data_IF_535426463935
#
_entry.id   IF_535426463935
#
_cell.length_a   1.000
_cell.length_b   1.000
_cell.length_c   1.000
_cell.angle_alpha   90.00
_cell.angle_beta   90.00
_cell.angle_gamma   90.00
#
_symmetry.space_group_name_H-M   'P 1'
#
loop_
_entity.id
_entity.type
_entity.pdbx_description
1 polymer ?
#
# COMPACT_ATOMS: atom_id res chain seq x y z
N UNK A 1 -13.74 -21.32 -17.47
CA UNK A 1 -12.74 -22.15 -17.27
C UNK A 1 -12.56 -22.86 -18.93
N UNK A 2 -13.81 -23.48 -19.84
CA UNK A 2 -13.63 -24.11 -21.20
C UNK A 2 -13.12 -22.82 -21.89
N UNK A 3 -14.07 -21.44 -21.83
CA UNK A 3 -13.51 -20.39 -23.22
C UNK A 3 -12.13 -19.90 -22.74
N UNK A 4 -11.30 -19.86 -21.74
CA UNK A 4 -10.59 -19.37 -21.93
C UNK A 4 -9.01 -19.94 -22.10
N UNK A 5 -9.30 -21.28 -21.48
CA UNK A 5 -7.97 -22.46 -21.87
C UNK A 5 -8.32 -22.19 -23.68
N UNK A 6 -9.51 -22.37 -24.39
CA UNK A 6 -9.65 -22.20 -25.64
C UNK A 6 -8.90 -21.00 -26.21
N UNK A 7 -9.34 -19.75 -25.69
CA UNK A 7 -8.60 -18.25 -26.35
C UNK A 7 -7.10 -18.37 -25.72
N UNK A 8 -6.85 -18.75 -24.80
CA UNK A 8 -5.19 -18.56 -24.52
C UNK A 8 -4.47 -19.69 -25.36
N UNK A 9 -5.04 -20.97 -25.00
CA UNK A 9 -4.70 -22.12 -26.11
C UNK A 9 -4.90 -22.11 -27.82
N UNK A 10 -5.56 -21.47 -28.28
CA UNK A 10 -5.97 -21.35 -29.55
C UNK A 10 -5.22 -20.20 -30.18
N UNK A 11 -4.99 -18.80 -29.48
CA UNK A 11 -4.10 -17.94 -29.50
C UNK A 11 -2.76 -17.98 -29.34
N UNK A 12 -2.22 -18.83 -28.16
CA UNK A 12 -0.61 -19.26 -28.56
C UNK A 12 -0.34 -20.03 -29.15
N UNK A 13 -0.98 -21.01 -29.71
CA UNK A 13 -0.56 -21.90 -30.81
C UNK A 13 -0.66 -21.70 -32.26
N UNK A 14 -1.63 -20.34 -32.55
CA UNK A 14 -1.68 -19.54 -33.80
C UNK A 14 -0.23 -18.82 -33.96
N UNK A 15 0.02 -17.90 -32.47
CA UNK A 15 1.07 -17.33 -32.75
C UNK A 15 2.73 -18.15 -32.54
N UNK A 16 2.32 -18.88 -31.57
CA UNK A 16 3.70 -19.89 -31.85
C UNK A 16 4.09 -20.46 -33.52
N UNK A 17 2.42 -21.01 -34.29
CA UNK A 17 2.86 -21.19 -35.40
C UNK A 17 3.48 -19.86 -36.91
N UNK A 18 2.42 -18.51 -36.41
CA UNK A 18 2.51 -17.55 -37.27
C UNK A 18 4.43 -16.85 -36.61
N UNK A 19 4.77 -17.14 -35.90
CA UNK A 19 6.48 -17.14 -35.19
C UNK A 19 7.61 -17.89 -35.62
N UNK A 20 6.86 -19.15 -35.99
CA UNK A 20 8.19 -20.12 -36.34
C UNK A 20 8.36 -20.69 -35.32
N UNK A 21 7.66 -20.81 -33.85
CA UNK A 21 8.49 -21.72 -32.74
C UNK A 21 7.07 -22.49 -32.03
N UNK A 22 5.90 -23.18 -33.49
CA UNK A 22 5.34 -23.98 -33.22
C UNK A 22 6.30 -25.71 -33.71
N UNK A 23 6.18 -26.07 -32.81
CA UNK A 23 6.79 -27.66 -32.98
C UNK A 23 5.58 -29.12 -33.67
N UNK A 24 5.06 -29.01 -34.49
CA UNK A 24 4.08 -30.07 -34.23
C UNK A 24 4.27 -31.38 -33.76
N UNK A 25 5.38 -31.84 -33.48
CA UNK A 25 5.97 -33.15 -32.88
C UNK A 25 5.86 -33.00 -31.35
N UNK A 26 5.50 -31.62 -30.71
CA UNK A 26 5.41 -31.04 -28.82
C UNK A 26 3.64 -31.06 -28.89
N UNK A 27 3.38 -32.42 -29.35
CA UNK A 27 1.56 -32.64 -28.70
C UNK A 27 1.13 -31.94 -27.14
N UNK A 28 2.35 -31.62 -26.59
CA UNK A 28 1.93 -31.59 -25.16
C UNK A 28 2.07 -30.61 -24.15
N UNK A 29 2.65 -29.78 -24.43
CA UNK A 29 3.44 -29.01 -23.74
C UNK A 29 2.27 -27.22 -23.37
N UNK A 30 1.46 -27.38 -24.03
CA UNK A 30 0.84 -26.27 -23.94
C UNK A 30 -0.09 -26.10 -22.46
N UNK A 31 -0.46 -27.33 -21.65
CA UNK A 31 -1.57 -27.30 -20.49
C UNK A 31 -0.79 -27.80 -19.34
N UNK A 32 0.25 -27.93 -19.50
CA UNK A 32 1.27 -28.63 -18.12
C UNK A 32 2.72 -27.72 -17.85
N UNK A 33 2.56 -26.60 -19.21
CA UNK A 33 3.91 -25.78 -18.58
C UNK A 33 3.94 -24.82 -17.62
N UNK A 34 5.01 -25.24 -16.35
CA UNK A 34 5.14 -24.46 -15.42
C UNK A 34 5.47 -22.92 -15.92
N UNK A 35 4.51 -21.69 -15.49
CA UNK A 35 5.12 -20.82 -15.87
C UNK A 35 6.06 -20.59 -16.25
N UNK A 36 7.36 -20.95 -14.86
CA UNK A 36 8.52 -20.97 -15.05
C UNK A 36 9.40 -20.93 -16.31
N UNK A 37 9.22 -21.76 -17.32
CA UNK A 37 9.74 -21.39 -18.54
C UNK A 37 9.27 -21.37 -20.09
N UNK A 38 8.48 -19.89 -20.32
CA UNK A 38 8.45 -19.26 -21.34
C UNK A 38 9.77 -18.54 -21.49
N UNK A 39 10.27 -18.72 -22.07
CA UNK A 39 11.62 -17.72 -22.66
C UNK A 39 10.82 -16.24 -22.47
N UNK A 40 11.67 -15.39 -22.03
CA UNK A 40 11.58 -14.03 -21.56
C UNK A 40 10.49 -13.08 -22.71
N UNK A 41 11.08 -13.50 -23.81
CA UNK A 41 10.58 -12.68 -24.97
C UNK A 41 9.33 -13.46 -25.58
N UNK A 42 9.00 -14.45 -25.02
CA UNK A 42 7.56 -14.97 -25.63
C UNK A 42 6.51 -14.17 -24.35
N UNK A 43 6.79 -14.08 -22.75
CA UNK A 43 6.59 -14.45 -21.74
C UNK A 43 5.72 -12.69 -21.96
N UNK A 44 6.67 -11.29 -22.82
CA UNK A 44 6.19 -9.93 -22.69
C UNK A 44 5.54 -9.89 -23.99
N UNK A 45 5.47 -10.54 -24.91
CA UNK A 45 4.64 -10.33 -25.91
C UNK A 45 3.17 -10.72 -25.75
N UNK A 46 2.97 -11.80 -24.93
CA UNK A 46 1.85 -12.21 -24.22
C UNK A 46 1.49 -11.36 -23.37
N UNK A 47 1.81 -11.12 -22.54
CA UNK A 47 1.77 -9.61 -21.58
C UNK A 47 1.11 -8.67 -22.09
N UNK A 48 1.44 -7.96 -23.32
CA UNK A 48 1.11 -6.65 -24.40
C UNK A 48 -0.21 -7.35 -25.28
N UNK A 49 -0.23 -8.45 -25.50
CA UNK A 49 -1.42 -8.67 -25.27
C UNK A 49 -3.05 -9.23 -24.77
N UNK A 50 -2.40 -10.03 -23.86
CA UNK A 50 -3.14 -9.74 -22.27
C UNK A 50 -3.59 -8.77 -22.13
N UNK A 51 -3.07 -7.54 -21.89
CA UNK A 51 -3.00 -6.28 -21.66
C UNK A 51 -4.25 -5.53 -22.22
N UNK A 52 -3.97 -5.58 -23.39
CA UNK A 52 -4.59 -5.11 -24.47
C UNK A 52 -6.75 -5.76 -24.33
N UNK A 53 -6.57 -7.34 -24.45
CA UNK A 53 -7.91 -7.42 -24.33
C UNK A 53 -8.43 -6.86 -22.82
N UNK A 54 -7.86 -7.17 -21.54
CA UNK A 54 -8.27 -6.77 -20.48
C UNK A 54 -8.62 -5.22 -20.68
N UNK A 55 -8.04 -5.07 -20.91
CA UNK A 55 -8.32 -3.14 -21.06
C UNK A 55 -9.87 -3.06 -21.98
N UNK A 56 -9.78 -3.75 -23.26
CA UNK A 56 -11.09 -3.98 -23.68
C UNK A 56 -12.31 -4.25 -23.10
N UNK A 57 -12.31 -5.58 -22.10
CA UNK A 57 -13.09 -5.94 -21.60
C UNK A 57 -13.38 -4.91 -20.09
N UNK A 58 -12.37 -4.31 -19.49
CA UNK A 58 -12.99 -3.55 -18.68
C UNK A 58 -13.71 -2.20 -19.45
N UNK A 59 -13.21 -1.84 -20.16
CA UNK A 59 -13.90 -0.60 -20.87
C UNK A 59 -15.11 -0.71 -21.88
N UNK A 60 -15.31 -1.64 -22.58
CA UNK A 60 -16.67 -2.14 -22.97
C UNK A 60 -18.07 -2.88 -22.48
N UNK A 61 -17.28 -3.86 -21.16
CA UNK A 61 -17.93 -5.13 -20.77
C UNK A 61 -18.86 -4.44 -19.49
N UNK A 62 -18.33 -3.11 -18.45
CA UNK A 62 -18.03 -2.43 -17.07
C UNK A 62 -17.98 -4.18 -15.89
N UNK A 63 -16.88 -5.15 -16.05
CA UNK A 63 -16.70 -6.21 -15.61
C UNK A 63 -16.23 -5.54 -14.11
N UNK A 64 -16.40 -6.07 -13.16
CA UNK A 64 -15.90 -5.82 -11.35
C UNK A 64 -14.14 -6.73 -11.35
N UNK A 65 -13.61 -5.67 -10.58
CA UNK A 65 -12.28 -6.60 -10.18
C UNK A 65 -12.58 -8.51 -9.84
N UNK A 66 -13.55 -8.49 -9.28
CA UNK A 66 -13.96 -9.78 -8.88
C UNK A 66 -14.12 -10.88 -9.94
N UNK A 67 -14.71 -10.29 -11.02
CA UNK A 67 -15.01 -11.08 -11.99
C UNK A 67 -13.78 -11.15 -13.23
N UNK A 68 -13.18 -9.87 -13.41
CA UNK A 68 -12.07 -10.16 -13.89
C UNK A 68 -10.82 -10.86 -13.45
N UNK A 69 -10.65 -11.36 -12.27
CA UNK A 69 -9.90 -12.03 -11.22
C UNK A 69 -10.23 -13.51 -11.42
N UNK A 70 -11.56 -13.83 -11.82
CA UNK A 70 -11.92 -15.01 -11.47
C UNK A 70 -11.32 -15.78 -13.28
N UNK A 71 -11.46 -15.09 -14.04
CA UNK A 71 -11.37 -14.75 -15.45
C UNK A 71 -9.69 -15.18 -16.07
N UNK A 72 -9.04 -14.43 -15.06
CA UNK A 72 -7.74 -14.34 -16.08
C UNK A 72 -6.89 -15.23 -15.19
N UNK A 73 -5.68 -15.50 -15.47
CA UNK A 73 -4.83 -16.88 -15.85
C UNK A 73 -4.04 -17.07 -14.86
N UNK A 74 -3.59 -15.20 -14.02
CA UNK A 74 -2.28 -15.34 -12.73
C UNK A 74 -1.17 -15.05 -13.72
N UNK A 75 -0.62 -15.96 -14.89
CA UNK A 75 0.41 -16.25 -15.22
C UNK A 75 1.15 -14.91 -16.41
N UNK A 76 0.60 -14.09 -16.41
CA UNK A 76 0.69 -12.92 -17.45
C UNK A 76 0.80 -11.76 -16.35
N UNK A 77 1.87 -11.03 -16.29
CA UNK A 77 2.26 -9.70 -15.91
C UNK A 77 1.33 -8.43 -16.33
N UNK A 78 1.06 -8.58 -17.77
CA UNK A 78 -0.19 -7.45 -18.54
C UNK A 78 -1.22 -8.06 -17.94
N UNK A 79 -1.69 -8.84 -17.20
CA UNK A 79 -3.08 -9.08 -16.82
C UNK A 79 -2.98 -8.02 -14.95
N UNK A 80 -2.06 -8.48 -14.38
CA UNK A 80 -1.96 -7.31 -13.26
C UNK A 80 -1.52 -6.12 -13.82
N UNK A 81 -1.16 -5.41 -14.58
CA UNK A 81 -0.88 -4.48 -15.21
C UNK A 81 -2.43 -3.61 -15.10
N UNK A 82 -3.10 -4.34 -16.01
CA UNK A 82 -4.62 -3.49 -16.07
C UNK A 82 -5.34 -3.53 -14.85
N UNK A 83 -5.32 -4.77 -14.07
CA UNK A 83 -6.02 -4.86 -12.28
C UNK A 83 -5.48 -3.18 -11.95
N UNK A 84 -4.06 -3.40 -12.05
CA UNK A 84 -3.28 -2.04 -11.36
C UNK A 84 -3.85 -0.63 -11.93
N UNK A 85 -4.32 -0.51 -13.13
CA UNK A 85 -4.15 0.70 -13.68
C UNK A 85 -5.76 0.84 -13.69
N UNK A 86 -6.78 -0.17 -13.68
CA UNK A 86 -7.90 0.05 -13.38
C UNK A 86 -8.42 0.33 -12.49
N UNK A 87 -7.87 0.01 -10.87
CA UNK A 87 -8.12 0.44 -9.86
C UNK A 87 -7.22 1.75 -9.53
N UNK A 88 -6.08 2.06 -9.98
CA UNK A 88 -5.58 3.20 -9.47
C UNK A 88 -6.53 4.36 -10.90
N UNK A 89 -7.03 4.39 -11.81
CA UNK A 89 -7.56 5.72 -12.89
C UNK A 89 -8.67 5.62 -12.27
N UNK A 90 -9.65 4.43 -12.10
CA UNK A 90 -11.23 4.76 -11.96
C UNK A 90 -11.80 4.90 -10.41
N UNK A 91 -10.49 4.12 -9.64
CA UNK A 91 -10.52 4.14 -7.56
C UNK A 91 -11.69 3.41 -7.72
N UNK A 92 -11.26 2.50 -8.64
CA UNK A 92 -12.93 1.05 -8.41
C UNK A 92 -12.89 0.37 -6.75
N UNK A 93 -13.67 0.32 -6.04
CA UNK A 93 -13.87 -0.94 -5.07
C UNK A 93 -13.13 -1.71 -5.05
N UNK A 94 -11.72 -2.00 -4.53
CA UNK A 94 -11.14 -2.92 -3.83
C UNK A 94 -11.29 -3.82 -2.32
N UNK A 95 -11.49 -4.69 -2.43
CA UNK A 95 -11.56 -5.24 -0.99
C UNK A 95 -10.06 -6.41 -0.83
N UNK A 96 -9.71 -6.58 0.67
CA UNK A 96 -9.01 -7.33 1.37
C UNK A 96 -8.92 -8.77 0.80
N UNK A 97 -10.10 -9.16 0.37
CA UNK A 97 -10.09 -10.45 -0.47
C UNK A 97 -9.34 -10.51 -1.73
N UNK A 98 -10.04 -9.45 -2.58
CA UNK A 98 -9.48 -9.39 -3.74
C UNK A 98 -8.33 -9.09 -4.25
N UNK A 99 -7.71 -8.60 -2.78
CA UNK A 99 -6.04 -8.02 -2.85
C UNK A 99 -5.17 -9.63 -2.71
N UNK A 100 -5.46 -10.02 -1.73
CA UNK A 100 -5.14 -11.73 -1.06
C UNK A 100 -5.54 -12.50 -2.15
N UNK A 101 -6.12 -12.67 -2.94
CA UNK A 101 -6.34 -13.29 -4.70
C UNK A 101 -5.12 -12.91 -5.49
N UNK A 102 -5.35 -11.37 -5.80
CA UNK A 102 -4.54 -10.83 -6.82
C UNK A 102 -2.96 -11.61 -5.71
N UNK A 103 -2.44 -11.65 -4.75
CA UNK A 103 -1.15 -11.91 -4.23
C UNK A 103 -0.68 -13.56 -4.75
N UNK A 104 -2.06 -14.17 -4.08
CA UNK A 104 -1.47 -15.40 -4.52
C UNK A 104 -1.98 -15.74 -6.20
N UNK A 105 -2.96 -15.55 -6.95
CA UNK A 105 -2.85 -15.41 -8.40
C UNK A 105 -1.57 -15.43 -9.55
N UNK A 106 -1.38 -14.27 -8.93
CA UNK A 106 0.15 -13.72 -9.35
C UNK A 106 1.78 -13.64 -8.72
N UNK A 107 1.61 -14.97 -7.60
CA UNK A 107 2.63 -14.90 -6.92
C UNK A 107 4.31 -15.87 -7.22
N UNK A 108 3.69 -16.04 -8.57
CA UNK A 108 4.96 -16.73 -9.64
C UNK A 108 5.31 -16.11 -10.39
N UNK A 109 4.54 -14.58 -10.68
CA UNK A 109 5.17 -13.55 -11.44
C UNK A 109 6.31 -12.69 -11.13
N UNK A 110 7.58 -12.91 -11.80
CA UNK A 110 8.46 -11.75 -11.25
C UNK A 110 7.66 -10.46 -11.36
N UNK A 111 8.26 -9.55 -10.43
CA UNK A 111 8.03 -8.36 -10.48
C UNK A 111 6.21 -7.78 -9.86
N UNK A 112 5.72 -9.30 -9.84
CA UNK A 112 4.50 -9.21 -9.53
C UNK A 112 3.95 -8.59 -7.54
N UNK A 113 4.90 -8.65 -7.64
CA UNK A 113 4.99 -8.64 -5.32
C UNK A 113 4.92 -6.97 -5.75
N UNK A 114 5.52 -6.55 -6.12
CA UNK A 114 5.88 -5.26 -6.04
C UNK A 114 4.48 -4.38 -6.82
N UNK A 115 3.82 -4.88 -7.65
CA UNK A 115 2.46 -4.01 -8.27
C UNK A 115 1.44 -4.86 -7.35
N UNK A 116 1.86 -6.00 -6.78
CA UNK A 116 0.37 -5.93 -5.64
C UNK A 116 0.43 -5.20 -4.61
N UNK A 117 1.55 -4.78 -3.71
CA UNK A 117 1.64 -3.50 -3.30
C UNK A 117 1.85 -2.10 -3.01
N UNK A 118 1.75 -1.98 -4.87
CA UNK A 118 1.47 -0.85 -5.31
C UNK A 118 -0.36 -0.64 -5.56
N UNK A 119 -1.07 -1.79 -5.93
CA UNK A 119 -2.60 -2.08 -5.84
C UNK A 119 -3.13 -1.94 -4.21
N UNK A 120 -2.40 -2.32 -3.01
CA UNK A 120 -2.68 -2.27 -1.68
C UNK A 120 -2.88 -1.00 -1.60
N UNK A 121 -1.47 -0.06 -2.13
CA UNK A 121 -1.87 1.19 -1.47
C UNK A 121 -2.95 2.00 -1.76
N UNK A 122 -4.18 1.82 -2.78
CA UNK A 122 -4.95 2.37 -3.57
C UNK A 122 -6.28 1.65 -2.72
N UNK A 123 -5.99 0.79 -1.10
CA UNK A 123 -7.42 0.36 -0.15
C UNK A 123 -7.37 1.50 0.62
N UNK A 124 -8.77 1.86 1.07
CA UNK A 124 -8.93 2.38 2.59
C UNK A 124 -8.52 1.72 3.39
N UNK A 125 -7.34 2.25 4.11
CA UNK A 125 -7.31 1.45 5.37
C UNK A 125 -8.66 1.38 5.79
N UNK A 126 -8.75 0.16 7.09
CA UNK A 126 -10.22 0.12 8.25
C UNK A 126 -10.71 1.61 8.80
N UNK A 127 -12.23 1.65 8.77
CA UNK A 127 -12.68 3.07 9.44
C UNK A 127 -12.21 3.08 10.55
N UNK A 128 -11.41 4.30 11.16
CA UNK A 128 -11.10 4.10 12.03
C UNK A 128 -12.35 4.30 13.40
N UNK A 129 -12.38 3.71 14.40
CA UNK A 129 -13.14 3.12 15.45
C UNK A 129 -13.78 4.27 16.22
N UNK A 130 -15.12 4.73 16.37
CA UNK A 130 -15.39 6.34 17.13
C UNK A 130 -14.69 6.22 18.77
N UNK A 131 -13.75 6.95 18.98
CA UNK A 131 -13.15 7.64 19.94
C UNK A 131 -13.75 7.48 21.24
N UNK A 132 -14.00 7.23 22.10
CA UNK A 132 -14.86 7.36 23.69
C UNK A 132 -14.28 8.15 24.95
N UNK A 133 -15.17 8.92 25.33
CA UNK A 133 -15.17 9.92 26.04
C UNK A 133 -14.64 9.60 27.36
N UNK A 134 -14.08 8.05 27.57
CA UNK A 134 -13.43 7.47 28.76
C UNK A 134 -12.49 6.99 28.56
N UNK A 135 -11.61 7.60 27.38
CA UNK A 135 -10.15 6.92 26.82
C UNK A 135 -9.50 8.23 27.68
N UNK A 136 -8.68 7.46 28.19
CA UNK A 136 -7.37 8.00 28.64
C UNK A 136 -6.43 8.66 27.53
N UNK A 137 -5.89 9.95 27.78
CA UNK A 137 -4.64 10.67 26.99
C UNK A 137 -3.60 9.40 26.05
N UNK A 138 -3.37 8.36 26.59
CA UNK A 138 -2.60 7.55 25.54
C UNK A 138 -3.15 6.68 24.76
N UNK A 139 -4.50 6.11 25.11
CA UNK A 139 -5.62 5.36 24.40
C UNK A 139 -5.94 6.71 22.92
N UNK A 140 -6.44 7.77 23.53
CA UNK A 140 -6.57 9.05 22.77
C UNK A 140 -5.44 9.16 21.63
N UNK A 141 -4.17 9.58 22.34
CA UNK A 141 -2.59 8.95 20.84
C UNK A 141 -3.00 7.60 19.95
N UNK A 142 -2.65 7.16 20.87
CA UNK A 142 -2.58 5.58 19.91
C UNK A 142 -3.37 5.36 18.89
N UNK A 143 -5.02 5.57 19.08
CA UNK A 143 -5.57 5.65 18.49
C UNK A 143 -5.75 6.38 17.17
N UNK A 144 -5.34 7.58 17.25
CA UNK A 144 -5.07 8.95 16.31
C UNK A 144 -3.83 8.29 15.31
N UNK A 145 -2.87 8.00 16.34
CA UNK A 145 -1.73 6.99 15.37
C UNK A 145 -2.12 6.15 14.70
N UNK A 146 -2.67 5.20 15.08
CA UNK A 146 -2.96 3.81 14.30
C UNK A 146 -4.01 3.74 13.57
N UNK A 147 -4.59 4.14 13.96
CA UNK A 147 -6.43 4.13 13.27
C UNK A 147 -6.64 5.69 12.18
N UNK A 148 -6.85 7.02 12.86
CA UNK A 148 -7.51 7.89 12.13
C UNK A 148 -6.57 8.87 11.32
N UNK A 149 -4.94 8.97 11.38
CA UNK A 149 -3.95 9.40 10.90
C UNK A 149 -4.08 8.72 9.34
N UNK A 150 -3.56 7.50 9.34
CA UNK A 150 -3.55 6.51 7.97
C UNK A 150 -4.88 7.15 7.42
N UNK A 151 -5.88 6.43 8.32
CA UNK A 151 -7.28 6.68 7.32
C UNK A 151 -7.12 8.21 6.78
N UNK A 152 -6.99 9.31 7.31
CA UNK A 152 -7.12 10.90 6.83
C UNK A 152 -5.70 11.06 5.98
N UNK A 153 -4.85 10.07 5.79
CA UNK A 153 -3.58 10.55 4.79
C UNK A 153 -4.18 9.99 3.91
N UNK A 154 -5.10 8.08 3.88
CA UNK A 154 -5.39 7.71 2.75
C UNK A 154 -6.15 8.76 2.05
N UNK A 155 -7.25 9.19 2.61
CA UNK A 155 -8.00 10.12 2.25
C UNK A 155 -7.70 11.70 1.22
N UNK A 156 -6.76 11.99 2.14
CA UNK A 156 -5.69 12.90 1.24
C UNK A 156 -5.21 12.24 -0.03
N UNK A 157 -4.66 11.80 -0.07
CA UNK A 157 -3.80 11.04 -1.22
C UNK A 157 -4.62 10.83 -2.31
N UNK A 158 -6.00 10.41 -1.86
CA UNK A 158 -6.81 10.13 -2.61
C UNK A 158 -8.07 11.31 -2.98
N UNK A 159 -7.55 12.48 -2.62
CA UNK A 159 -8.73 13.83 -2.62
C UNK A 159 -10.04 12.94 -2.33
N UNK A 160 -10.68 12.37 -1.01
CA UNK A 160 -11.66 11.69 -0.82
C UNK A 160 -12.21 13.03 0.75
N UNK A 161 -13.40 12.85 0.89
CA UNK A 161 -13.84 13.68 2.04
C UNK A 161 -14.91 12.48 2.77
N UNK A 162 -14.78 12.26 3.78
CA UNK A 162 -15.52 11.65 4.85
C UNK A 162 -15.66 12.53 6.40
N UNK A 163 -16.99 13.06 6.38
CA UNK A 163 -17.92 13.48 7.16
C UNK A 163 -17.69 13.01 8.77
N UNK A 164 -17.30 11.42 9.05
CA UNK A 164 -17.66 10.59 10.22
C UNK A 164 -15.74 11.11 10.57
N UNK A 165 -15.02 10.77 10.04
CA UNK A 165 -13.60 11.18 10.15
C UNK A 165 -13.25 12.25 10.59
N UNK A 166 -14.44 13.78 9.83
CA UNK A 166 -14.70 14.88 10.22
C UNK A 166 -14.62 15.26 11.68
N UNK A 167 -16.09 14.61 11.26
CA UNK A 167 -16.53 14.65 13.42
C UNK A 167 -15.22 13.85 14.28
N UNK A 168 -14.88 12.57 13.77
CA UNK A 168 -13.61 12.51 14.83
C UNK A 168 -12.58 12.68 14.73
N UNK A 169 -11.81 14.06 13.65
CA UNK A 169 -11.15 15.14 13.84
C UNK A 169 -11.38 16.36 15.02
N UNK A 170 -12.67 16.33 14.99
CA UNK A 170 -13.49 17.72 15.79
C UNK A 170 -13.37 16.89 16.98
N UNK A 171 -13.66 15.80 17.47
CA UNK A 171 -14.06 15.09 18.89
C UNK A 171 -12.50 14.97 19.73
N UNK A 172 -11.39 14.83 18.47
CA UNK A 172 -9.70 14.42 18.96
C UNK A 172 -9.38 15.73 19.48
N UNK A 173 -9.89 17.06 18.58
CA UNK A 173 -9.67 18.78 18.82
C UNK A 173 -9.72 19.08 20.36
N UNK A 174 -10.85 18.93 20.66
CA UNK A 174 -12.07 18.88 21.79
C UNK A 174 -11.08 18.65 22.69
N UNK A 175 -11.13 16.94 22.74
CA UNK A 175 -10.35 16.28 24.37
C UNK A 175 -8.83 16.85 24.30
N UNK A 176 -8.63 16.99 23.42
CA UNK A 176 -6.80 17.59 23.26
C UNK A 176 -6.97 18.95 24.32
N UNK A 177 -7.54 20.05 23.86
CA UNK A 177 -7.55 20.94 24.00
C UNK A 177 -8.15 21.61 25.62
N UNK A 178 -9.00 20.68 25.95
CA UNK A 178 -9.52 20.24 27.24
C UNK A 178 -8.67 19.55 28.26
N UNK A 179 -7.79 18.64 27.87
CA UNK A 179 -6.58 18.34 28.85
C UNK A 179 -4.85 18.64 28.80
N UNK A 180 -5.21 19.79 27.45
CA UNK A 180 -3.92 20.20 27.98
C UNK A 180 -3.41 20.55 28.59
N UNK A 181 -3.89 21.28 29.64
CA UNK A 181 -2.92 21.54 30.73
C UNK A 181 -2.69 20.55 31.84
N UNK A 182 -3.15 19.47 31.84
CA UNK A 182 -2.85 17.90 32.09
C UNK A 182 -1.18 17.68 31.54
N UNK A 183 -1.24 17.88 30.27
CA UNK A 183 -0.30 17.22 29.01
C UNK A 183 0.79 18.04 29.53
N UNK A 184 0.93 19.51 30.07
CA UNK A 184 1.67 20.29 30.64
C UNK A 184 2.30 19.87 32.06
N UNK A 185 1.50 18.92 32.92
CA UNK A 185 2.10 18.35 34.13
C UNK A 185 2.91 16.93 33.76
N UNK A 186 2.19 16.40 32.77
CA UNK A 186 3.37 14.93 32.52
C UNK A 186 4.78 14.97 31.82
N UNK A 187 5.25 14.47 32.78
CA UNK A 187 7.03 15.01 32.08
C UNK A 187 7.41 13.77 31.31
N UNK A 188 6.17 12.45 31.00
CA UNK A 188 6.73 11.48 29.56
C UNK A 188 6.18 12.27 28.43
N UNK A 189 5.23 12.99 28.55
CA UNK A 189 4.85 14.09 27.08
C UNK A 189 5.30 15.15 26.86
N UNK A 190 6.37 15.86 27.44
CA UNK A 190 7.23 17.01 27.62
C UNK A 190 8.27 17.01 27.32
N UNK A 191 8.66 17.98 26.41
CA UNK A 191 10.20 18.34 26.07
C UNK A 191 11.25 18.31 27.46
N UNK A 192 10.65 18.50 28.60
CA UNK A 192 11.47 18.11 29.98
C UNK A 192 12.11 16.14 29.83
N UNK A 193 11.27 15.26 29.43
CA UNK A 193 11.68 13.76 29.36
C UNK A 193 12.96 14.31 28.43
N UNK A 194 13.13 14.64 26.94
CA UNK A 194 13.58 14.74 26.15
C UNK A 194 15.28 15.50 26.63
N UNK A 195 15.02 16.70 27.80
CA UNK A 195 15.92 17.30 28.02
C UNK A 195 17.10 16.69 28.77
N UNK A 196 16.77 15.45 29.36
CA UNK A 196 17.70 14.41 30.09
C UNK A 196 18.63 13.25 29.13
N UNK A 197 17.86 13.31 28.23
CA UNK A 197 18.74 12.59 27.05
C UNK A 197 19.30 12.99 26.12
N UNK A 198 19.09 15.06 26.02
CA UNK A 198 19.74 15.18 25.37
C UNK A 198 21.27 15.88 26.09
N UNK A 199 21.26 16.06 27.54
CA UNK A 199 22.08 16.31 28.22
C UNK A 199 23.14 15.23 28.46
N UNK A 200 22.50 14.27 28.45
CA UNK A 200 23.49 12.87 28.13
C UNK A 200 24.43 12.75 26.58
N UNK A 201 23.40 13.05 25.61
CA UNK A 201 24.04 13.25 24.32
C UNK A 201 25.35 14.53 23.77
N UNK A 202 25.03 15.66 24.42
CA UNK A 202 25.78 16.66 24.79
C UNK A 202 26.96 16.51 25.14
N UNK A 203 27.06 15.52 26.79
CA UNK A 203 27.84 14.77 27.47
C UNK A 203 29.17 14.07 26.91
N UNK A 204 28.50 13.44 25.66
CA UNK A 204 28.87 12.56 24.52
C UNK A 204 29.59 13.42 23.53
N UNK A 205 29.47 14.89 23.24
CA UNK A 205 30.14 15.55 22.63
C UNK A 205 29.36 15.58 21.24
N UNK A 206 28.12 15.48 20.91
CA UNK A 206 26.84 15.21 20.41
C UNK A 206 26.91 17.01 20.00
N UNK A 207 26.59 17.59 18.94
CA UNK A 207 25.87 18.69 18.78
C UNK A 207 24.44 18.40 18.00
N UNK A 208 23.31 19.12 19.47
CA UNK A 208 22.29 18.64 19.28
C UNK A 208 21.23 19.77 18.27
N UNK A 209 20.82 19.23 17.01
CA UNK A 209 19.58 20.43 16.33
C UNK A 209 18.56 20.16 17.24
N UNK A 210 18.16 21.28 17.11
CA UNK A 210 16.17 21.18 17.69
C UNK A 210 15.54 21.49 16.11
N UNK A 211 14.87 20.99 15.80
CA UNK A 211 13.94 20.97 14.71
C UNK A 211 12.01 21.32 15.07
N UNK A 212 12.06 22.37 14.96
CA UNK A 212 10.78 22.84 15.36
C UNK A 212 9.68 23.25 13.96
N UNK A 213 8.60 21.91 14.04
CA UNK A 213 8.41 21.90 12.83
C UNK A 213 6.81 22.50 12.70
N UNK A 214 6.23 23.30 12.77
CA UNK A 214 4.79 23.76 12.77
C UNK A 214 4.17 23.09 11.64
N UNK A 215 3.05 23.11 11.58
CA UNK A 215 1.78 22.85 10.40
C UNK A 215 2.75 21.52 9.74
N UNK A 216 3.50 20.70 9.80
CA UNK A 216 3.46 19.65 9.26
C UNK A 216 3.25 18.45 9.85
N UNK A 217 1.97 17.80 8.89
CA UNK A 217 1.54 16.84 8.94
C UNK A 217 2.30 15.40 9.84
N UNK A 218 1.44 14.98 11.03
CA UNK A 218 2.18 13.68 11.33
C UNK A 218 2.72 12.47 10.20
N UNK A 219 2.08 12.19 8.98
CA UNK A 219 2.33 11.05 8.66
C UNK A 219 3.74 12.04 7.13
N UNK A 220 4.12 13.00 7.60
CA UNK A 220 4.85 13.09 6.53
C UNK A 220 6.49 13.66 7.44
N UNK A 221 6.43 12.93 8.74
CA UNK A 221 7.59 12.98 9.55
C UNK A 221 8.14 11.73 8.85
N UNK A 222 8.05 10.62 8.62
CA UNK A 222 8.48 9.98 8.09
C UNK A 222 9.81 10.38 7.02
N UNK A 223 9.31 11.09 6.02
CA UNK A 223 9.35 11.53 4.93
C UNK A 223 10.98 12.61 5.50
N UNK A 224 10.65 13.66 6.57
CA UNK A 224 11.65 14.29 6.97
C UNK A 224 12.75 13.34 8.07
N UNK A 225 12.56 12.30 8.71
CA UNK A 225 13.34 11.80 8.90
C UNK A 225 14.12 11.18 8.23
N UNK A 226 13.98 10.80 7.27
CA UNK A 226 14.31 9.78 6.23
C UNK A 226 15.80 10.94 5.19
N UNK A 227 14.93 12.30 5.10
CA UNK A 227 16.21 13.14 4.48
C UNK A 227 16.98 13.79 5.39
N UNK A 228 16.48 13.87 7.00
CA UNK A 228 17.96 13.98 7.82
C UNK A 228 18.90 13.16 7.97
N UNK A 229 18.56 11.30 7.41
CA UNK A 229 19.24 10.45 7.78
C UNK A 229 20.54 10.59 6.32
N UNK A 230 19.65 10.61 5.64
CA UNK A 230 20.89 10.82 4.15
C UNK A 230 20.76 12.07 3.59
N UNK A 231 21.54 12.77 5.12
CA UNK A 231 22.15 13.95 5.23
C UNK A 231 22.93 13.60 6.21
N UNK A 232 22.97 13.33 6.61
CA UNK A 232 23.75 11.97 8.10
C UNK A 232 23.73 12.88 9.23
N UNK A 233 22.77 13.19 9.71
CA UNK A 233 22.28 13.60 11.04
C UNK A 233 21.82 12.05 11.50
N UNK A 234 21.98 11.78 12.79
CA UNK A 234 21.76 10.77 13.44
C UNK A 234 20.19 11.12 14.59
N UNK A 235 19.19 10.24 14.13
CA UNK A 235 18.08 10.61 14.88
C UNK A 235 18.20 9.82 16.10
N UNK A 236 17.84 10.65 17.29
CA UNK A 236 18.03 9.77 18.45
C UNK A 236 16.63 9.27 19.15
N UNK A 237 17.22 8.04 18.39
CA UNK A 237 16.32 7.19 18.41
C UNK A 237 16.25 6.16 20.05
N UNK A 238 15.92 7.06 21.31
CA UNK A 238 15.54 6.47 22.84
C UNK A 238 14.56 7.70 22.98
N UNK A 239 12.91 6.93 23.19
CA UNK A 239 13.03 6.61 24.68
C UNK A 239 13.25 5.29 24.11
N UNK A 240 13.00 3.79 25.32
CA UNK A 240 12.87 2.65 25.06
C UNK A 240 11.60 2.23 24.82
N UNK A 241 11.20 3.07 23.70
CA UNK A 241 10.28 2.44 23.01
C UNK A 241 9.93 3.50 21.41
N UNK A 242 10.80 3.52 20.59
CA UNK A 242 10.36 4.00 19.31
C UNK A 242 9.65 3.49 18.87
N UNK A 243 8.66 2.30 19.59
CA UNK A 243 7.33 1.18 18.85
C UNK A 243 6.37 2.65 18.80
N UNK A 244 6.43 3.32 19.57
CA UNK A 244 4.65 4.37 19.91
C UNK A 244 5.02 5.69 18.65
N UNK A 245 5.61 5.53 17.95
CA UNK A 245 5.38 6.71 16.82
C UNK A 245 5.46 6.10 15.67
N UNK A 246 6.04 5.34 15.25
CA UNK A 246 6.39 5.15 13.68
C UNK A 246 6.20 4.02 13.25
N UNK A 247 5.58 3.03 13.12
CA UNK A 247 5.51 1.87 13.02
C UNK A 247 3.84 1.39 12.37
N UNK A 248 4.04 1.70 10.68
CA UNK A 248 3.85 1.07 9.52
C UNK A 248 3.98 0.20 8.94
#
# INVERSE_FOLDING_TARGET
>A
WQNLSSYYGETLLRWLTEEGFYNPNIEWIALELPPQLLPQGISEKLSVKAEAYWNGEFGQKHITVSEALVKMSGLLLGELRVVRNFVVKTHAPLNIFELEELRVKFSHVEGASKMVDEVAAELPPPMPKQPSEGWDAIEWIDWARTEYIPYKKWLLDHNRINETAIHQSIMYEERLYRNYPQFLQSFDLLIYGAFRDIQSLLGEGYIILWVLVDNLPLFWFQTLARALVENGFVLSEKPKNPLYLFSM
#
